data_IF_842885128904
#
_entry.id   IF_842885128904
#
_cell.length_a   1.000
_cell.length_b   1.000
_cell.length_c   1.000
_cell.angle_alpha   90.00
_cell.angle_beta   90.00
_cell.angle_gamma   90.00
#
_symmetry.space_group_name_H-M   'P 1'
#
loop_
_entity.id
_entity.type
_entity.pdbx_description
1 polymer ?
#
# COMPACT_ATOMS: atom_id res chain seq x y z
N UNK A 1 -3.90 -17.69 3.81
CA UNK A 1 -3.51 -16.05 4.67
C UNK A 1 -2.42 -16.13 5.16
N UNK A 2 -1.32 -15.39 3.94
CA UNK A 2 0.19 -15.35 5.02
C UNK A 2 -0.25 -13.85 5.91
N UNK A 3 -0.10 -13.45 7.26
CA UNK A 3 -0.62 -12.78 8.28
C UNK A 3 -0.16 -11.78 7.77
N UNK A 4 -1.05 -10.36 7.78
CA UNK A 4 -0.22 -9.04 7.17
C UNK A 4 0.93 -9.03 8.35
N UNK A 5 1.21 -9.32 9.16
CA UNK A 5 2.26 -8.96 10.28
C UNK A 5 3.39 -9.51 9.80
N UNK A 6 3.68 -10.73 9.45
CA UNK A 6 4.75 -10.88 8.42
C UNK A 6 5.30 -10.12 7.13
N UNK A 7 4.36 -9.18 6.28
CA UNK A 7 5.22 -8.36 5.49
C UNK A 7 5.66 -7.39 5.74
N UNK A 8 4.89 -6.53 6.72
CA UNK A 8 4.92 -5.06 7.26
C UNK A 8 6.26 -5.34 8.17
N UNK A 9 7.02 -6.58 8.70
CA UNK A 9 7.86 -7.29 9.19
C UNK A 9 8.94 -6.83 8.47
N UNK A 10 8.77 -7.83 7.26
CA UNK A 10 9.78 -8.13 5.85
C UNK A 10 9.97 -6.68 5.14
N UNK A 11 8.93 -5.39 5.41
CA UNK A 11 9.25 -4.37 5.23
C UNK A 11 10.38 -3.55 5.82
N UNK A 12 9.81 -3.55 7.18
CA UNK A 12 10.85 -2.62 8.29
C UNK A 12 12.41 -3.55 8.44
N UNK A 13 12.11 -4.93 8.24
CA UNK A 13 13.80 -5.44 8.31
C UNK A 13 14.44 -4.54 7.22
N UNK A 14 14.04 -4.76 5.76
CA UNK A 14 14.63 -4.05 4.31
C UNK A 14 15.00 -2.58 4.23
N UNK A 15 14.23 -1.85 5.09
CA UNK A 15 13.79 -0.35 5.43
C UNK A 15 13.47 -0.35 6.43
N UNK A 16 14.25 0.04 7.76
CA UNK A 16 14.14 0.13 8.77
C UNK A 16 13.23 1.90 8.83
N UNK A 17 12.16 2.21 9.38
CA UNK A 17 11.51 2.82 9.81
C UNK A 17 10.61 3.87 8.76
N UNK A 18 11.21 2.84 7.09
CA UNK A 18 9.93 2.97 6.38
C UNK A 18 8.69 3.09 6.74
N UNK A 19 7.66 4.49 6.29
CA UNK A 19 6.36 4.87 6.35
C UNK A 19 5.65 4.60 5.08
N UNK A 20 4.50 4.20 4.81
CA UNK A 20 3.33 4.29 3.70
C UNK A 20 2.59 5.00 4.02
N UNK A 21 2.18 6.29 3.36
CA UNK A 21 1.08 7.08 3.97
C UNK A 21 0.57 7.09 2.29
N UNK A 22 -0.89 7.27 2.29
CA UNK A 22 -1.93 7.79 1.53
C UNK A 22 -1.36 9.03 0.92
N UNK A 23 -1.55 9.07 -0.34
CA UNK A 23 -1.05 10.26 -0.78
C UNK A 23 -2.03 11.02 -1.77
N UNK A 24 -3.63 10.59 -2.04
CA UNK A 24 -4.53 10.80 -2.72
C UNK A 24 -6.03 10.43 -1.97
N UNK A 25 -6.97 11.10 -2.54
CA UNK A 25 -8.35 10.07 -2.26
C UNK A 25 -8.50 8.95 -2.19
N UNK A 26 -9.44 8.26 -1.64
CA UNK A 26 -9.99 7.03 -1.82
C UNK A 26 -11.04 7.11 -2.66
N UNK A 27 -10.79 6.29 -4.23
CA UNK A 27 -11.61 6.22 -4.88
C UNK A 27 -12.54 4.65 -4.96
N UNK A 28 -13.75 4.43 -4.92
CA UNK A 28 -14.66 3.53 -4.75
C UNK A 28 -15.70 3.29 -5.78
N UNK A 29 -15.53 2.36 -6.73
CA UNK A 29 -16.35 2.00 -7.96
C UNK A 29 -16.99 0.49 -7.43
N UNK A 30 -18.19 0.03 -7.26
CA UNK A 30 -18.49 -1.23 -6.81
C UNK A 30 -17.56 -2.04 -5.67
N UNK A 31 -17.34 -3.03 -5.84
CA UNK A 31 -16.39 -4.03 -5.43
C UNK A 31 -14.96 -3.67 -4.87
N UNK A 32 -14.56 -2.55 -6.09
CA UNK A 32 -13.36 -1.93 -6.02
C UNK A 32 -12.96 -1.09 -5.33
N UNK A 33 -12.23 -0.88 -4.74
CA UNK A 33 -11.21 0.31 -3.81
C UNK A 33 -9.75 0.78 -4.42
N UNK A 34 -9.88 1.82 -4.57
CA UNK A 34 -7.86 2.35 -5.05
C UNK A 34 -7.40 3.67 -3.97
N UNK A 35 -6.54 3.52 -3.93
CA UNK A 35 -5.95 5.14 -3.32
C UNK A 35 -4.65 4.84 -3.99
N UNK A 36 -4.07 6.58 -3.90
CA UNK A 36 -2.33 6.19 -4.51
C UNK A 36 -1.50 6.27 -3.07
N UNK A 37 -0.52 5.67 -2.44
CA UNK A 37 0.37 5.90 -1.77
C UNK A 37 1.98 6.20 -2.23
N UNK A 38 3.00 7.03 -1.25
CA UNK A 38 4.10 7.33 -1.11
C UNK A 38 4.89 6.15 0.47
N UNK A 39 5.80 5.82 -0.21
CA UNK A 39 6.88 5.36 0.94
C UNK A 39 7.96 5.81 1.09
N UNK A 40 8.37 6.30 2.55
CA UNK A 40 9.85 7.29 2.97
C UNK A 40 10.09 6.72 3.89
N UNK A 41 11.54 7.29 4.20
CA UNK A 41 12.26 6.99 5.23
C UNK A 41 12.88 8.32 5.65
N UNK A 42 11.97 7.88 7.47
CA UNK A 42 12.34 9.12 7.72
C UNK A 42 11.35 10.56 7.38
N UNK A 43 12.40 11.90 7.45
CA UNK A 43 11.79 12.87 6.42
C UNK A 43 12.68 12.53 5.51
N UNK A 44 12.88 12.02 4.20
CA UNK A 44 14.15 11.94 3.17
C UNK A 44 12.90 11.91 2.64
N UNK A 45 13.38 11.59 0.78
CA UNK A 45 12.83 11.91 -0.27
C UNK A 45 11.71 10.34 -0.20
N UNK A 46 10.87 10.58 -0.95
CA UNK A 46 10.31 9.15 -1.42
C UNK A 46 11.03 8.48 -1.83
N UNK A 47 10.89 7.34 -1.45
CA UNK A 47 11.30 5.96 -2.16
C UNK A 47 10.71 5.20 -3.19
N UNK A 48 9.59 5.24 -3.17
CA UNK A 48 8.68 4.94 -3.94
C UNK A 48 6.94 5.18 -4.05
N UNK A 49 6.55 5.29 -5.15
CA UNK A 49 4.80 5.78 -5.27
C UNK A 49 4.25 4.79 -5.79
N UNK A 50 2.90 5.13 -5.61
CA UNK A 50 2.00 3.90 -5.83
C UNK A 50 0.78 4.06 -5.93
N UNK A 51 -0.11 2.92 -6.28
CA UNK A 51 -1.52 2.39 -5.61
C UNK A 51 -1.84 1.27 -5.50
N UNK A 52 -2.13 0.82 -4.61
CA UNK A 52 -3.36 -0.13 -4.57
C UNK A 52 -4.49 -0.27 -5.37
N UNK A 53 -5.14 -1.37 -5.12
CA UNK A 53 -6.17 -1.58 -5.71
C UNK A 53 -6.91 -2.99 -5.45
N UNK A 54 -7.71 -2.71 -4.53
CA UNK A 54 -8.29 -3.61 -3.64
C UNK A 54 -9.84 -4.06 -4.35
N UNK A 55 -9.85 -5.57 -4.64
CA UNK A 55 -11.10 -5.99 -4.64
C UNK A 55 -11.86 -6.48 -2.87
N UNK A 56 -13.04 -5.63 -2.63
CA UNK A 56 -13.42 -6.34 -1.22
C UNK A 56 -14.86 -6.45 -1.79
N UNK A 57 -15.47 -7.43 -0.75
CA UNK A 57 -16.62 -8.56 -0.91
C UNK A 57 -16.67 -8.73 0.23
N UNK A 58 -18.08 -8.62 0.88
CA UNK A 58 -18.58 -8.97 2.28
C UNK A 58 -17.65 -8.67 3.50
N UNK A 59 -17.16 -7.30 3.06
CA UNK A 59 -16.54 -6.48 4.23
C UNK A 59 -15.15 -7.16 4.58
N UNK A 60 -14.76 -8.15 3.44
CA UNK A 60 -13.31 -8.33 3.34
C UNK A 60 -12.52 -7.97 1.87
N UNK A 61 -11.24 -8.02 2.46
CA UNK A 61 -10.12 -7.39 0.80
C UNK A 61 -10.36 -9.28 0.36
N UNK A 62 -10.60 -9.33 -0.33
CA UNK A 62 -10.54 -10.69 -1.36
C UNK A 62 -9.14 -10.69 -2.14
N UNK A 63 -8.83 -9.40 -2.61
CA UNK A 63 -7.94 -9.36 -3.38
C UNK A 63 -6.94 -7.85 -3.04
N UNK A 64 -5.55 -7.45 -3.29
CA UNK A 64 -4.94 -6.88 -3.56
C UNK A 64 -3.89 -6.99 -4.71
N UNK A 65 -4.23 -5.44 -4.98
CA UNK A 65 -2.66 -5.68 -6.57
C UNK A 65 -2.26 -3.98 -6.25
N UNK A 66 -0.54 -4.36 -6.12
CA UNK A 66 0.32 -3.37 -6.05
C UNK A 66 0.55 -2.88 -7.18
N UNK A 67 0.76 -1.13 -7.41
CA UNK A 67 1.13 -1.19 -9.02
C UNK A 67 2.05 0.06 -7.99
N UNK A 68 2.74 0.24 -8.50
CA UNK A 68 4.60 0.95 -7.88
C UNK A 68 4.90 1.95 -9.27
N UNK A 69 4.88 2.98 -9.27
CA UNK A 69 5.01 4.07 -10.29
C UNK A 69 6.38 3.82 -10.90
N UNK A 70 6.29 3.73 -12.19
CA UNK A 70 8.00 4.20 -13.11
C UNK A 70 8.46 5.44 -12.45
N UNK A 71 9.55 5.34 -12.54
CA UNK A 71 10.53 6.85 -12.54
C UNK A 71 9.93 7.86 -13.22
#
# INVERSE_FOLDING_TARGET
MRSTDTIVDALQAQAPGARIARSGPIQVAQDLVTYSWTLTVGDGPALATGRDVLIVRDDEVVSLHVVVDAP
#
